data_IF_444815452768
#
_entry.id   IF_444815452768
#
_cell.length_a   1.000
_cell.length_b   1.000
_cell.length_c   1.000
_cell.angle_alpha   90.00
_cell.angle_beta   90.00
_cell.angle_gamma   90.00
#
_symmetry.space_group_name_H-M   'P 1'
#
loop_
_entity.id
_entity.type
_entity.pdbx_description
1 polymer ?
#
# COMPACT_ATOMS: atom_id res chain seq x y z
N UNK A 1 12.79 24.22 26.03
CA UNK A 1 13.30 23.22 27.20
C UNK A 1 11.78 22.49 27.32
N UNK A 2 11.15 21.38 28.15
CA UNK A 2 10.29 21.11 29.40
C UNK A 2 8.85 21.25 29.16
N UNK A 3 8.10 20.42 28.24
CA UNK A 3 7.08 20.24 28.54
C UNK A 3 7.48 18.67 29.25
N UNK A 4 7.12 18.50 30.33
CA UNK A 4 6.86 17.24 31.44
C UNK A 4 5.66 16.39 30.81
N UNK A 5 5.43 16.23 29.74
CA UNK A 5 3.95 15.64 29.57
C UNK A 5 4.80 14.13 29.07
N UNK A 6 4.19 12.83 29.77
CA UNK A 6 4.68 11.79 29.56
C UNK A 6 4.42 11.33 28.29
N UNK A 7 5.38 10.47 27.04
CA UNK A 7 5.20 10.46 25.82
C UNK A 7 5.12 8.72 26.16
N UNK A 8 3.97 8.14 25.98
CA UNK A 8 3.76 6.45 26.24
C UNK A 8 3.85 5.77 24.73
N UNK A 9 4.51 4.92 24.11
CA UNK A 9 4.90 4.28 22.55
C UNK A 9 5.14 2.98 22.62
N UNK A 10 4.40 2.08 21.75
CA UNK A 10 5.12 1.09 22.03
C UNK A 10 7.26 1.30 21.02
N UNK A 11 7.69 -0.30 21.72
CA UNK A 11 8.97 0.26 21.84
C UNK A 11 9.64 0.27 20.55
N UNK A 12 8.67 -0.64 19.51
CA UNK A 12 9.05 -0.18 18.10
C UNK A 12 8.99 0.26 17.18
N UNK A 13 8.28 1.64 17.60
CA UNK A 13 7.84 2.87 16.56
C UNK A 13 9.41 3.93 16.51
N UNK A 14 10.29 3.83 16.76
CA UNK A 14 11.12 4.23 16.52
C UNK A 14 11.61 4.03 15.28
N UNK A 15 11.91 1.99 15.66
CA UNK A 15 12.45 1.19 14.39
C UNK A 15 11.53 1.22 13.23
N UNK A 16 10.58 1.15 13.09
CA UNK A 16 9.48 1.38 12.06
C UNK A 16 9.31 2.86 11.50
N UNK A 17 9.88 3.85 11.81
CA UNK A 17 10.11 4.81 10.74
C UNK A 17 11.46 5.07 10.58
N UNK A 18 12.66 4.79 10.84
CA UNK A 18 13.53 4.40 9.80
C UNK A 18 13.35 3.83 8.75
N UNK A 19 12.91 2.01 9.15
CA UNK A 19 13.02 1.62 8.42
C UNK A 19 12.60 1.81 6.56
N UNK A 20 11.46 2.86 6.32
CA UNK A 20 11.08 3.31 5.49
C UNK A 20 11.79 4.49 4.84
N UNK A 21 12.76 5.43 5.29
CA UNK A 21 13.60 6.91 5.58
C UNK A 21 15.14 6.28 4.80
N UNK A 22 15.47 4.98 4.64
CA UNK A 22 16.43 4.05 4.75
C UNK A 22 16.99 3.63 2.81
N UNK A 23 17.15 2.75 2.66
CA UNK A 23 18.02 2.08 1.14
C UNK A 23 16.55 2.08 0.30
N UNK A 24 15.96 2.07 0.69
CA UNK A 24 14.11 1.40 0.03
C UNK A 24 13.80 2.62 -0.62
N UNK A 25 14.25 4.03 0.04
CA UNK A 25 13.23 5.40 0.38
C UNK A 25 12.29 6.22 -1.12
N UNK A 26 13.33 5.82 -2.45
CA UNK A 26 12.76 6.32 -3.39
C UNK A 26 11.37 5.62 -3.92
N UNK A 27 11.68 3.99 -3.95
CA UNK A 27 10.70 3.23 -4.50
C UNK A 27 9.33 3.53 -3.27
N UNK A 28 9.99 3.50 -2.29
CA UNK A 28 8.62 3.71 -1.01
C UNK A 28 8.16 5.14 -1.05
N UNK A 29 8.82 6.00 -1.20
CA UNK A 29 8.29 7.26 -1.64
C UNK A 29 7.09 7.47 -2.68
N UNK A 30 7.81 6.49 -3.73
CA UNK A 30 6.91 6.73 -5.42
C UNK A 30 5.63 6.68 -5.13
N UNK A 31 5.48 5.00 -4.12
CA UNK A 31 4.76 4.47 -4.19
C UNK A 31 3.82 4.92 -3.48
N UNK A 32 4.12 5.87 -2.32
CA UNK A 32 3.35 6.87 -1.34
C UNK A 32 2.30 7.39 -2.32
N UNK A 33 3.53 8.41 -3.23
CA UNK A 33 2.97 9.39 -3.89
C UNK A 33 1.65 8.85 -5.29
N UNK A 34 2.06 8.15 -5.72
CA UNK A 34 0.77 7.18 -6.52
C UNK A 34 -0.14 6.69 -5.69
N UNK A 35 -0.46 5.96 -4.95
CA UNK A 35 -1.45 5.57 -3.57
C UNK A 35 -2.32 6.50 -3.25
N UNK A 36 -1.55 7.18 -2.94
CA UNK A 36 -2.36 8.72 -2.31
C UNK A 36 -2.42 9.84 -3.01
N UNK A 37 -2.23 9.79 -4.11
CA UNK A 37 -2.39 11.04 -5.11
C UNK A 37 -2.05 12.17 -4.82
N UNK A 38 -0.71 12.11 -3.95
CA UNK A 38 0.18 13.12 -3.58
C UNK A 38 0.14 14.12 -4.26
N UNK A 39 0.19 14.06 -5.71
CA UNK A 39 0.84 15.23 -6.66
C UNK A 39 -0.42 15.14 -7.70
N UNK A 40 -1.57 15.02 -7.56
CA UNK A 40 -2.79 15.16 -8.24
C UNK A 40 -3.43 16.43 -8.11
N UNK A 41 -4.45 17.32 -8.88
CA UNK A 41 -4.38 18.11 -8.42
C UNK A 41 -6.13 18.52 -7.34
N UNK A 42 -6.32 19.09 -6.77
CA UNK A 42 -7.33 19.29 -5.93
C UNK A 42 -9.05 19.18 -6.77
N UNK A 43 -8.86 19.58 -8.13
CA UNK A 43 -10.30 19.41 -8.54
C UNK A 43 -9.63 19.12 -10.18
N UNK A 44 -10.98 19.02 -11.13
CA UNK A 44 -10.96 18.85 -12.42
C UNK A 44 -10.86 16.97 -12.31
N UNK A 45 -10.86 16.56 -13.78
CA UNK A 45 -11.08 15.05 -14.69
C UNK A 45 -9.66 14.11 -13.53
N UNK A 46 -8.79 14.18 -13.19
CA UNK A 46 -7.29 13.67 -12.45
C UNK A 46 -7.91 14.26 -11.61
N UNK A 47 -8.42 14.85 -10.38
CA UNK A 47 -8.60 15.58 -9.35
C UNK A 47 -8.79 14.37 -8.21
N UNK A 48 -7.61 14.55 -6.99
CA UNK A 48 -7.80 13.89 -5.68
C UNK A 48 -9.12 13.60 -5.59
N UNK A 49 -10.10 12.35 -5.14
CA UNK A 49 -11.37 12.55 -4.23
C UNK A 49 -11.12 11.96 -3.11
N UNK A 50 -10.18 11.40 -2.75
CA UNK A 50 -10.29 10.90 -1.68
C UNK A 50 -8.85 9.84 -1.50
N UNK A 51 -8.66 9.64 -0.17
CA UNK A 51 -7.65 7.84 -0.06
C UNK A 51 -8.22 6.80 0.61
N UNK A 52 -9.28 6.94 0.45
CA UNK A 52 -10.24 5.57 1.25
C UNK A 52 -10.01 6.31 2.64
N UNK A 53 -9.55 6.04 3.74
CA UNK A 53 -9.01 6.34 5.03
C UNK A 53 -9.35 7.54 5.37
N UNK A 54 -9.60 8.57 4.26
CA UNK A 54 -10.05 9.97 4.79
C UNK A 54 -9.59 10.70 3.59
N UNK A 55 -10.22 11.99 3.50
CA UNK A 55 -9.99 12.72 2.37
C UNK A 55 -9.20 13.31 1.48
N UNK A 56 -7.88 13.40 2.23
CA UNK A 56 -6.44 13.67 2.15
C UNK A 56 -5.17 13.04 2.75
N UNK A 57 -4.29 12.03 2.36
CA UNK A 57 -3.04 12.07 3.16
C UNK A 57 -1.98 13.33 3.81
N UNK A 58 -2.35 14.61 3.20
CA UNK A 58 -1.81 15.75 4.12
C UNK A 58 -2.92 16.80 3.45
N UNK A 59 -3.61 17.21 4.47
CA UNK A 59 -4.90 18.23 4.39
C UNK A 59 -4.34 19.92 3.91
N UNK A 60 -4.05 19.75 2.42
CA UNK A 60 -3.94 21.25 1.70
C UNK A 60 -4.19 22.61 2.52
N UNK A 61 -5.22 22.89 3.54
CA UNK A 61 -5.47 23.73 3.87
C UNK A 61 -4.49 24.11 4.92
N UNK A 62 -3.41 22.99 5.74
CA UNK A 62 -2.58 22.79 6.75
C UNK A 62 -1.03 23.03 5.89
N UNK A 63 -1.13 23.78 4.83
CA UNK A 63 0.13 23.77 4.24
C UNK A 63 0.72 25.15 4.34
N UNK A 64 1.95 25.52 4.25
CA UNK A 64 3.29 23.64 4.55
C UNK A 64 3.05 23.34 5.42
N UNK A 65 3.76 22.04 5.86
CA UNK A 65 3.51 21.05 6.35
C UNK A 65 4.81 20.94 7.69
N UNK A 66 4.57 21.12 8.66
CA UNK A 66 5.67 20.80 9.45
C UNK A 66 6.19 18.90 10.10
N UNK A 67 6.83 18.27 9.41
CA UNK A 67 7.12 17.17 10.16
C UNK A 67 7.76 17.37 11.64
N UNK A 68 6.84 16.43 12.56
CA UNK A 68 6.93 16.49 13.83
C UNK A 68 6.93 14.99 14.26
N UNK A 69 8.05 14.85 15.39
CA UNK A 69 8.13 13.91 16.12
C UNK A 69 8.95 14.58 17.34
N UNK A 70 8.53 13.07 18.50
CA UNK A 70 9.09 13.19 19.60
C UNK A 70 8.88 12.00 20.40
N UNK A 71 10.03 11.50 20.24
CA UNK A 71 9.98 10.12 21.02
C UNK A 71 9.50 9.59 22.51
N UNK A 72 9.09 8.35 22.89
CA UNK A 72 8.59 7.88 23.37
C UNK A 72 9.08 7.54 25.03
N UNK A 73 8.88 8.19 25.61
CA UNK A 73 10.06 8.32 27.02
C UNK A 73 9.14 6.76 28.23
N UNK A 74 8.18 6.54 27.90
CA UNK A 74 7.46 5.74 28.26
C UNK A 74 7.28 4.32 27.18
N UNK A 75 7.96 3.15 27.11
CA UNK A 75 7.85 2.36 26.22
C UNK A 75 7.45 1.03 26.86
N UNK A 76 6.46 0.34 26.29
CA UNK A 76 6.07 -1.33 26.12
C UNK A 76 5.95 -2.22 24.70
N UNK A 77 6.32 -3.58 25.01
CA UNK A 77 6.49 -4.19 24.36
C UNK A 77 5.81 -5.74 24.42
N UNK A 78 4.85 -5.43 25.39
CA UNK A 78 4.04 -6.45 25.74
C UNK A 78 2.72 -6.17 26.85
N UNK A 79 1.81 -7.25 26.76
CA UNK A 79 0.47 -6.65 27.35
C UNK A 79 0.76 -6.00 28.84
N UNK A 80 0.26 -4.49 29.10
CA UNK A 80 0.60 -4.15 30.41
C UNK A 80 -0.85 -3.06 30.55
N UNK A 81 -0.79 -2.83 31.71
CA UNK A 81 -1.82 -1.99 32.69
C UNK A 81 -1.05 -0.05 32.42
N UNK A 82 -1.35 0.89 32.37
CA UNK A 82 -0.89 1.57 32.54
C UNK A 82 -2.15 3.06 32.67
N UNK A 83 -1.58 4.04 33.59
CA UNK A 83 -2.40 5.24 34.48
C UNK A 83 -2.47 6.86 33.59
N UNK A 84 -2.92 7.22 32.75
CA UNK A 84 -2.84 8.38 32.38
C UNK A 84 -3.87 9.36 32.49
N UNK A 85 -3.76 10.61 33.13
CA UNK A 85 -5.21 10.97 33.58
C UNK A 85 -5.84 11.02 34.89
N UNK A 86 -5.47 9.48 35.47
CA UNK A 86 -6.68 9.12 36.20
C UNK A 86 -7.43 7.85 35.36
N UNK A 87 -7.68 7.70 34.15
CA UNK A 87 -7.61 6.76 33.53
C UNK A 87 -6.72 5.62 33.58
N UNK A 88 -7.58 4.65 33.82
CA UNK A 88 -6.70 2.81 33.79
C UNK A 88 -6.80 2.47 32.22
N UNK A 89 -5.66 2.35 31.77
CA UNK A 89 -6.02 1.75 30.72
C UNK A 89 -5.11 0.35 30.68
N UNK A 90 -5.86 -0.75 29.75
CA UNK A 90 -5.19 -1.98 29.19
C UNK A 90 -4.73 -1.63 28.06
N UNK A 91 -3.51 -2.20 28.16
CA UNK A 91 -2.30 -1.82 26.41
C UNK A 91 -2.41 -3.15 25.99
N UNK A 92 -2.73 -4.12 24.68
CA UNK A 92 -2.38 -5.32 24.62
C UNK A 92 -2.12 -5.26 23.42
N UNK A 93 -0.94 -6.06 22.73
CA UNK A 93 -0.26 -5.83 21.52
C UNK A 93 -1.24 -6.36 20.53
N UNK A 94 -1.03 -5.51 19.25
CA UNK A 94 -2.58 -5.78 18.41
C UNK A 94 -1.81 -5.38 17.20
N UNK A 95 -1.13 -6.32 16.22
CA UNK A 95 -0.18 -5.64 14.76
C UNK A 95 -1.57 -5.59 13.62
N UNK A 96 -1.29 -4.60 13.31
CA UNK A 96 -2.18 -4.64 12.28
C UNK A 96 -1.58 -4.19 11.13
N UNK A 97 -1.46 -2.50 10.41
CA UNK A 97 -0.53 -2.31 9.66
C UNK A 97 0.91 -2.31 10.00
N UNK A 98 1.55 -2.03 11.19
CA UNK A 98 2.48 -2.00 11.64
C UNK A 98 2.54 -3.34 12.81
N UNK A 99 3.76 -3.52 13.06
CA UNK A 99 3.80 -4.49 14.04
C UNK A 99 4.20 -3.77 15.80
N UNK A 100 3.68 -2.61 15.69
CA UNK A 100 3.97 -1.56 16.72
C UNK A 100 2.36 -0.97 16.97
N UNK A 101 1.14 -1.66 16.64
CA UNK A 101 0.06 -1.02 16.60
C UNK A 101 -0.79 -2.08 17.98
N UNK A 102 -1.35 -1.45 18.91
CA UNK A 102 -1.99 -1.92 20.11
C UNK A 102 -3.32 -1.65 20.23
N UNK A 103 -4.42 -2.66 21.25
CA UNK A 103 -6.01 -2.10 21.27
C UNK A 103 -5.37 -1.23 22.59
N UNK A 104 -6.32 -0.33 23.17
CA UNK A 104 -6.65 0.64 24.38
C UNK A 104 -7.45 0.11 24.97
N UNK A 105 -7.63 -0.83 26.33
CA UNK A 105 -9.16 -0.52 26.85
C UNK A 105 -9.13 0.38 28.20
N UNK A 106 -10.25 0.94 27.53
CA UNK A 106 -10.61 2.17 29.00
C UNK A 106 -11.81 1.93 29.98
N UNK A 107 -11.48 0.90 30.66
CA UNK A 107 -13.32 0.04 31.47
C UNK A 107 -14.08 0.61 31.88
N UNK A 108 -13.49 2.10 32.53
CA UNK A 108 -14.37 3.39 33.24
C UNK A 108 -15.38 4.18 31.66
N UNK A 109 -14.30 4.11 31.07
CA UNK A 109 -15.64 4.28 29.98
C UNK A 109 -16.02 3.20 28.73
N UNK A 110 -16.26 2.72 29.36
CA UNK A 110 -16.45 0.80 28.44
C UNK A 110 -16.35 1.42 27.05
N UNK A 111 -14.82 1.44 26.69
CA UNK A 111 -14.41 2.31 25.85
C UNK A 111 -13.20 1.10 24.95
N UNK A 112 -13.24 0.47 23.98
CA UNK A 112 -11.85 0.03 23.07
C UNK A 112 -11.06 1.02 22.44
N UNK A 113 -9.97 1.50 21.93
CA UNK A 113 -9.57 2.35 21.29
C UNK A 113 -8.88 1.19 20.40
N UNK A 114 -8.51 1.18 18.89
CA UNK A 114 -7.74 0.31 17.98
C UNK A 114 -7.41 1.06 16.35
N UNK A 115 -6.71 0.11 16.15
CA UNK A 115 -6.01 0.20 14.38
C UNK A 115 -6.02 -0.98 13.80
N UNK A 116 -7.25 -1.51 14.09
CA UNK A 116 -7.62 -2.74 13.30
C UNK A 116 -8.38 -3.25 12.51
N UNK A 117 -9.58 -2.48 12.54
CA UNK A 117 -10.63 -2.18 11.90
C UNK A 117 -10.76 -0.93 11.16
N UNK A 118 -10.71 -0.68 10.29
CA UNK A 118 -10.45 0.32 9.37
C UNK A 118 -11.83 0.70 8.57
N UNK A 119 -11.71 1.90 8.34
CA UNK A 119 -13.42 2.42 7.84
C UNK A 119 -13.71 1.56 6.11
N UNK A 120 -12.57 0.87 5.88
CA UNK A 120 -12.53 0.08 4.36
C UNK A 120 -12.18 -1.14 4.66
N UNK A 121 -12.00 -2.22 3.69
CA UNK A 121 -11.67 -3.32 3.53
C UNK A 121 -9.89 -3.52 4.14
N UNK A 122 -9.64 -4.34 5.30
CA UNK A 122 -8.10 -3.67 5.14
C UNK A 122 -7.38 -4.52 4.54
N UNK A 123 -6.11 -3.32 4.18
CA UNK A 123 -5.20 -3.78 3.07
C UNK A 123 -3.96 -4.70 3.71
N UNK A 124 -4.24 -5.79 3.18
CA UNK A 124 -3.06 -6.94 4.11
C UNK A 124 -1.78 -6.59 3.32
N UNK A 125 -1.57 -6.10 2.43
CA UNK A 125 -0.62 -5.68 1.50
C UNK A 125 -0.66 -4.41 0.64
N UNK A 126 0.21 -3.62 0.91
CA UNK A 126 -0.47 -1.86 -0.11
C UNK A 126 0.37 -2.07 -1.42
N UNK A 127 -0.06 -1.91 -2.41
CA UNK A 127 -0.17 -1.83 -4.07
C UNK A 127 1.63 -0.66 -4.03
N UNK A 128 1.53 0.20 -2.94
CA UNK A 128 3.14 0.95 -2.82
C UNK A 128 4.05 0.08 -2.42
N UNK A 129 3.71 -0.98 -2.59
CA UNK A 129 4.96 -1.69 -2.15
C UNK A 129 5.60 -1.41 -0.64
N UNK A 130 5.24 -2.67 0.26
CA UNK A 130 5.83 -2.65 1.76
C UNK A 130 6.35 -4.06 1.87
N UNK A 131 6.85 -4.57 3.29
CA UNK A 131 6.58 -6.20 3.85
C UNK A 131 5.22 -6.82 3.55
N UNK A 132 5.42 -7.44 3.49
CA UNK A 132 4.16 -8.74 3.36
C UNK A 132 3.34 -9.19 4.76
N UNK A 133 2.42 -8.52 5.61
CA UNK A 133 1.72 -8.91 6.71
C UNK A 133 1.24 -10.14 6.58
N UNK A 134 1.06 -11.12 7.29
CA UNK A 134 0.78 -12.23 7.13
C UNK A 134 -1.17 -11.63 8.12
N UNK A 135 -2.44 -11.61 7.21
CA UNK A 135 -3.52 -11.30 7.71
C UNK A 135 -3.95 -12.07 9.40
N UNK A 136 -3.05 -13.48 9.10
CA UNK A 136 -3.48 -13.85 10.58
C UNK A 136 -2.71 -13.60 11.68
N UNK A 137 -2.70 -12.72 11.53
CA UNK A 137 -1.69 -12.24 12.95
C UNK A 137 -2.91 -10.58 13.25
N UNK A 138 -3.31 -10.36 12.10
CA UNK A 138 -4.48 -9.02 12.06
C UNK A 138 -5.95 -9.94 13.01
N UNK A 139 -5.72 -11.22 12.07
CA UNK A 139 -7.11 -11.82 12.68
C UNK A 139 -7.17 -11.87 14.33
N UNK A 140 -6.36 -12.83 14.73
CA UNK A 140 -6.17 -13.09 16.42
C UNK A 140 -6.34 -11.30 16.96
N UNK A 141 -6.28 -10.41 16.52
CA UNK A 141 -6.57 -8.80 17.20
C UNK A 141 -8.01 -8.33 17.02
N UNK A 142 -8.69 -8.50 15.76
CA UNK A 142 -10.01 -8.97 15.29
C UNK A 142 -10.57 -9.50 16.38
N UNK A 143 -10.43 -10.93 16.73
CA UNK A 143 -10.91 -12.02 17.36
C UNK A 143 -11.44 -11.13 19.16
N UNK A 144 -9.86 -11.01 19.43
CA UNK A 144 -9.92 -9.83 20.83
C UNK A 144 -10.79 -8.57 21.01
N UNK A 145 -11.28 -8.16 19.89
CA UNK A 145 -12.31 -7.13 20.40
C UNK A 145 -13.51 -7.08 20.89
N UNK A 146 -14.05 -7.96 20.48
CA UNK A 146 -15.64 -8.03 20.93
C UNK A 146 -15.48 -9.37 22.10
N UNK A 147 -14.67 -9.75 22.52
CA UNK A 147 -13.97 -10.16 23.56
C UNK A 147 -14.35 -9.38 25.03
N UNK A 148 -13.16 -8.22 24.51
CA UNK A 148 -13.64 -6.90 25.91
C UNK A 148 -14.68 -6.75 26.19
N UNK A 149 -15.85 -7.27 25.65
CA UNK A 149 -17.36 -6.35 25.70
C UNK A 149 -16.87 -4.98 26.04
N UNK A 150 -16.79 -4.39 25.28
CA UNK A 150 -16.83 -2.57 25.32
C UNK A 150 -18.12 -2.36 24.58
N UNK A 151 -19.08 -1.42 25.26
CA UNK A 151 -19.94 -0.23 24.43
C UNK A 151 -19.38 0.59 23.33
N UNK A 152 -18.49 0.94 23.36
CA UNK A 152 -17.94 1.59 22.41
C UNK A 152 -16.40 1.05 21.60
N UNK A 153 -16.41 1.17 20.09
CA UNK A 153 -15.39 1.11 19.60
C UNK A 153 -15.20 2.06 18.95
N UNK A 154 -13.89 2.62 19.16
CA UNK A 154 -13.15 3.74 18.22
C UNK A 154 -12.19 3.67 17.56
N UNK A 155 -11.78 3.40 16.30
CA UNK A 155 -10.81 3.28 15.66
C UNK A 155 -9.84 4.78 15.31
N UNK A 156 -8.87 4.22 15.29
CA UNK A 156 -7.54 5.32 14.62
C UNK A 156 -7.98 6.49 13.98
N UNK A 157 -8.73 5.31 12.96
CA UNK A 157 -10.00 5.93 11.10
C UNK A 157 -11.03 5.57 11.95
N UNK A 158 -11.93 6.71 10.56
CA UNK A 158 -13.16 6.15 10.81
C UNK A 158 -14.52 6.68 11.71
N UNK A 159 -15.18 6.50 11.77
CA UNK A 159 -16.64 6.65 12.40
C UNK A 159 -16.84 5.49 14.22
N UNK A 160 -16.49 6.06 15.11
CA UNK A 160 -16.90 4.80 16.08
C UNK A 160 -17.97 4.00 16.10
N UNK A 161 -18.31 2.90 16.37
CA UNK A 161 -18.91 1.54 16.42
C UNK A 161 -19.71 1.29 18.00
N UNK A 162 -20.97 1.60 18.19
CA UNK A 162 -21.71 1.68 19.60
C UNK A 162 -22.75 0.78 19.71
N UNK A 163 -22.66 0.02 20.78
CA UNK A 163 -23.50 -0.93 21.29
C UNK A 163 -22.40 -2.84 20.95
N UNK A 164 -22.42 -3.25 22.13
CA UNK A 164 -21.88 -4.67 21.80
C UNK A 164 -22.15 -5.47 21.00
N UNK A 165 -23.19 -6.12 20.52
CA UNK A 165 -23.99 -6.57 19.51
C UNK A 165 -23.43 -5.76 18.59
N UNK A 166 -23.18 -4.78 18.09
CA UNK A 166 -23.53 -3.93 16.63
C UNK A 166 -21.32 -4.28 16.55
N UNK A 167 -20.83 -4.12 17.34
CA UNK A 167 -19.53 -4.43 17.67
C UNK A 167 -19.37 -5.39 16.99
N UNK A 168 -19.71 -6.86 17.98
CA UNK A 168 -19.38 -8.01 17.31
C UNK A 168 -19.93 -8.78 15.93
N UNK A 169 -21.20 -7.87 15.55
CA UNK A 169 -21.18 -8.08 14.36
C UNK A 169 -20.81 -7.24 13.39
N UNK A 170 -20.35 -6.61 13.34
CA UNK A 170 -19.84 -5.94 12.34
C UNK A 170 -18.27 -6.18 12.37
N UNK A 171 -17.55 -6.53 13.40
CA UNK A 171 -16.20 -6.73 13.33
C UNK A 171 -15.94 -8.68 12.83
N UNK A 172 -16.79 -8.92 13.52
CA UNK A 172 -16.99 -10.25 12.90
C UNK A 172 -17.21 -10.56 11.31
N UNK A 173 -17.73 -9.36 10.53
CA UNK A 173 -17.93 -9.50 9.09
C UNK A 173 -16.51 -9.32 8.85
N UNK A 174 -16.35 -8.35 9.09
CA UNK A 174 -15.17 -7.56 8.98
C UNK A 174 -13.38 -8.70 8.72
N UNK A 175 -13.59 -9.44 9.87
CA UNK A 175 -12.65 -10.83 10.42
C UNK A 175 -12.82 -11.98 9.24
N UNK A 176 -14.49 -12.42 8.94
CA UNK A 176 -14.58 -13.38 8.21
C UNK A 176 -14.39 -12.87 6.68
N UNK A 177 -14.61 -11.57 6.06
CA UNK A 177 -13.93 -11.09 4.77
C UNK A 177 -12.66 -11.43 4.63
N UNK A 178 -11.85 -10.70 5.65
CA UNK A 178 -10.57 -10.98 5.19
C UNK A 178 -9.85 -12.69 5.50
N UNK A 179 -10.36 -13.50 6.08
CA UNK A 179 -10.13 -14.53 6.81
C UNK A 179 -10.50 -15.80 5.21
N UNK A 180 -11.94 -14.87 4.72
CA UNK A 180 -12.36 -15.77 3.48
C UNK A 180 -10.94 -15.35 2.12
N UNK A 181 -10.60 -14.37 2.26
CA UNK A 181 -9.82 -13.97 1.35
C UNK A 181 -8.21 -14.53 1.34
N UNK A 182 -7.95 -15.17 2.47
CA UNK A 182 -6.72 -15.47 3.00
C UNK A 182 -7.24 -17.63 2.58
N UNK A 183 -8.30 -17.87 3.05
CA UNK A 183 -8.09 -18.93 2.53
C UNK A 183 -8.30 -19.73 1.26
N UNK A 184 -9.42 -18.56 0.54
CA UNK A 184 -9.37 -18.63 -0.61
C UNK A 184 -8.57 -18.93 -1.79
N UNK A 185 -7.52 -17.95 -1.41
CA UNK A 185 -6.24 -17.58 -2.02
C UNK A 185 -5.27 -18.87 -1.84
N UNK A 186 -5.39 -18.92 -0.60
CA UNK A 186 -4.40 -20.38 -0.35
C UNK A 186 -4.80 -22.11 -0.69
N UNK A 187 -6.46 -22.32 -0.74
CA UNK A 187 -7.08 -22.98 -1.22
C UNK A 187 -6.81 -23.53 -2.73
N UNK A 188 -6.82 -22.07 -3.86
CA UNK A 188 -6.78 -21.92 -5.12
C UNK A 188 -5.41 -22.40 -5.46
N UNK A 189 -3.99 -21.28 -4.33
CA UNK A 189 -2.58 -21.59 -5.00
C UNK A 189 -2.42 -23.21 -4.81
N UNK A 190 -2.83 -23.54 -3.59
CA UNK A 190 -2.72 -25.44 -3.20
C UNK A 190 -3.49 -25.97 -4.66
N UNK A 191 -3.91 -25.48 -5.78
CA UNK A 191 -4.37 -26.36 -6.35
C UNK A 191 -4.09 -25.93 -8.16
N UNK A 192 -2.79 -25.18 -7.65
CA UNK A 192 -2.34 -24.96 -9.04
C UNK A 192 -2.60 -23.60 -9.84
N UNK A 193 -3.37 -22.98 -9.09
CA UNK A 193 -3.84 -21.40 -9.58
C UNK A 193 -2.39 -20.36 -9.81
N UNK A 194 -2.41 -19.85 -11.04
CA UNK A 194 -1.10 -18.98 -11.42
C UNK A 194 -1.77 -18.05 -10.30
N UNK A 195 -0.85 -16.54 -10.39
CA UNK A 195 -0.97 -15.67 -9.52
C UNK A 195 -2.70 -14.77 -10.07
N UNK A 196 -2.32 -14.74 -11.71
CA UNK A 196 -3.34 -13.84 -12.83
C UNK A 196 -4.70 -14.83 -12.24
N UNK A 197 -4.44 -16.45 -12.13
CA UNK A 197 -5.90 -17.11 -12.08
C UNK A 197 -6.79 -16.42 -10.89
N UNK A 198 -5.87 -16.12 -9.49
CA UNK A 198 -6.51 -16.09 -8.11
C UNK A 198 -7.27 -14.73 -8.46
N UNK A 199 -6.96 -13.46 -9.39
CA UNK A 199 -7.84 -12.22 -9.02
C UNK A 199 -9.11 -12.64 -9.79
N UNK A 200 -9.13 -13.74 -10.83
CA UNK A 200 -10.41 -14.24 -11.08
C UNK A 200 -11.23 -14.86 -10.44
N UNK A 201 -10.80 -16.37 -9.62
CA UNK A 201 -11.46 -17.26 -9.13
C UNK A 201 -11.61 -16.63 -7.44
N UNK A 202 -11.17 -15.74 -6.91
CA UNK A 202 -11.80 -15.52 -5.75
C UNK A 202 -12.24 -13.82 -5.94
N UNK A 203 -13.77 -13.94 -5.27
CA UNK A 203 -14.40 -12.77 -5.06
C UNK A 203 -14.70 -12.60 -3.78
N UNK A 204 -15.18 -11.63 -3.24
CA UNK A 204 -15.82 -11.69 -1.91
C UNK A 204 -17.30 -11.69 -1.98
N UNK A 205 -18.01 -12.65 -1.50
CA UNK A 205 -19.18 -13.10 -1.71
C UNK A 205 -20.39 -12.11 -1.18
N UNK A 206 -21.53 -11.76 -1.64
CA UNK A 206 -22.23 -10.71 -1.45
C UNK A 206 -22.43 -10.32 -0.37
N UNK A 207 -22.06 -11.25 0.75
CA UNK A 207 -22.53 -10.90 1.69
C UNK A 207 -21.27 -10.08 2.83
N UNK A 208 -20.24 -10.01 2.08
CA UNK A 208 -19.12 -8.70 2.10
C UNK A 208 -19.68 -7.53 2.06
N UNK A 209 -20.50 -7.48 1.12
CA UNK A 209 -20.17 -6.01 0.64
C UNK A 209 -21.81 -5.45 1.20
N UNK A 210 -22.10 -5.44 2.51
CA UNK A 210 -23.42 -4.41 3.31
C UNK A 210 -22.77 -3.61 4.11
N UNK A 211 -21.13 -3.47 4.09
CA UNK A 211 -20.36 -2.24 4.68
C UNK A 211 -19.84 -1.53 4.95
N UNK A 212 -19.40 -0.18 4.95
CA UNK A 212 -17.91 0.30 4.44
C UNK A 212 -16.98 -0.37 5.02
N UNK A 213 -16.69 -1.17 6.06
CA UNK A 213 -15.80 -1.58 6.48
C UNK A 213 -15.49 -2.56 5.74
N UNK A 214 -16.20 -3.63 4.73
CA UNK A 214 -16.17 -4.85 4.04
C UNK A 214 -15.97 -4.81 2.48
N UNK A 215 -16.31 -3.39 2.29
CA UNK A 215 -16.56 -2.79 0.79
C UNK A 215 -15.18 -2.47 -0.02
N UNK A 216 -14.83 -2.63 -1.35
CA UNK A 216 -13.67 -2.31 -1.73
C UNK A 216 -13.37 -1.17 -2.11
N UNK A 217 -13.34 -0.25 -1.16
CA UNK A 217 -12.80 1.01 -1.17
C UNK A 217 -11.31 1.53 -0.88
N UNK A 218 -10.51 0.48 -0.74
CA UNK A 218 -8.78 1.24 -0.63
C UNK A 218 -8.60 0.06 -0.97
N UNK A 219 -8.76 -1.44 -0.68
CA UNK A 219 -7.71 -2.43 -1.66
C UNK A 219 -8.99 -2.96 -2.81
N UNK A 220 -8.68 -4.09 -3.20
CA UNK A 220 -9.79 -5.02 -4.31
C UNK A 220 -9.73 -6.74 -4.08
N UNK A 221 -10.20 -7.36 -3.76
CA UNK A 221 -9.78 -9.10 -3.65
C UNK A 221 -8.93 -9.04 -5.00
N UNK A 222 -9.42 -8.86 -5.98
CA UNK A 222 -8.06 -9.53 -6.97
C UNK A 222 -6.92 -8.64 -6.33
N UNK A 223 -6.16 -7.93 -5.96
CA UNK A 223 -5.04 -7.12 -5.57
C UNK A 223 -4.58 -8.26 -3.97
N UNK A 224 -5.13 -8.13 -3.31
CA UNK A 224 -5.54 -9.06 -2.41
C UNK A 224 -4.93 -10.74 -2.18
N UNK A 225 -5.56 -11.29 -3.25
CA UNK A 225 -5.45 -12.28 -3.57
C UNK A 225 -3.65 -12.94 -3.95
N UNK A 226 -3.75 -12.19 -5.36
CA UNK A 226 -2.12 -12.07 -5.48
C UNK A 226 -1.04 -11.64 -4.49
N UNK A 227 -1.20 -10.41 -3.65
CA UNK A 227 -0.32 -10.00 -2.40
C UNK A 227 -0.13 -11.04 -1.71
N UNK A 228 -1.35 -12.02 -1.18
CA UNK A 228 -1.64 -13.06 0.18
C UNK A 228 -0.83 -14.39 -0.80
N UNK A 229 -0.36 -14.72 -2.23
CA UNK A 229 -0.68 -15.59 -2.47
C UNK A 229 1.50 -14.91 -2.71
N UNK A 230 1.79 -13.73 -2.98
CA UNK A 230 3.55 -13.56 -3.03
C UNK A 230 4.07 -13.66 -2.01
N UNK A 231 3.25 -12.69 -0.86
CA UNK A 231 3.45 -12.88 0.45
C UNK A 231 4.27 -14.39 1.30
N UNK A 232 3.24 -15.44 0.70
CA UNK A 232 3.05 -16.74 1.08
C UNK A 232 4.40 -17.45 0.37
N UNK A 233 4.40 -17.32 -0.93
CA UNK A 233 4.86 -18.18 -2.09
C UNK A 233 6.20 -17.77 -2.61
N UNK A 234 6.13 -16.28 -2.61
CA UNK A 234 7.14 -15.52 -3.40
C UNK A 234 6.73 -15.27 -4.60
N UNK A 235 7.87 -14.66 -5.69
CA UNK A 235 7.33 -14.35 -6.75
C UNK A 235 7.19 -15.43 -7.83
N UNK A 236 7.70 -16.73 -7.95
CA UNK A 236 7.38 -17.25 -9.19
C UNK A 236 5.90 -18.10 -8.73
N UNK A 237 4.94 -18.10 -9.90
CA UNK A 237 3.89 -18.65 -9.68
C UNK A 237 3.26 -19.67 -10.25
N UNK A 238 4.28 -20.46 -10.48
CA UNK A 238 4.26 -22.16 -11.66
C UNK A 238 4.88 -21.92 -13.26
N UNK A 239 4.21 -20.91 -13.56
CA UNK A 239 4.30 -20.52 -15.20
C UNK A 239 6.04 -20.30 -14.93
N UNK A 240 6.42 -21.15 -16.25
CA UNK A 240 8.20 -21.21 -16.26
C UNK A 240 8.65 -20.25 -17.08
N UNK A 241 7.56 -19.32 -18.21
CA UNK A 241 8.00 -18.28 -18.59
C UNK A 241 8.65 -17.07 -17.94
N UNK A 242 7.72 -17.45 -16.81
CA UNK A 242 7.67 -15.86 -15.75
C UNK A 242 9.11 -16.43 -14.66
N UNK A 243 10.06 -17.53 -15.04
CA UNK A 243 10.70 -18.30 -14.40
C UNK A 243 12.03 -17.64 -14.87
N UNK A 244 12.10 -17.49 -15.99
CA UNK A 244 13.17 -17.10 -17.24
C UNK A 244 12.46 -16.05 -18.37
N UNK A 245 12.46 -14.41 -17.47
CA UNK A 245 11.84 -13.75 -18.22
C UNK A 245 12.76 -12.86 -18.87
N UNK A 246 12.44 -12.58 -20.59
CA UNK A 246 13.31 -11.52 -21.27
C UNK A 246 13.29 -9.86 -20.73
N UNK A 247 14.11 -9.00 -20.49
CA UNK A 247 13.72 -7.55 -20.41
C UNK A 247 13.04 -7.44 -20.92
N UNK A 248 12.31 -6.24 -20.27
CA UNK A 248 10.76 -5.63 -20.54
C UNK A 248 11.26 -5.42 -21.96
N UNK A 249 11.68 -4.40 -22.34
CA UNK A 249 11.63 -3.29 -23.87
C UNK A 249 11.94 -3.96 -24.78
N UNK A 250 12.80 -5.60 -24.27
CA UNK A 250 13.14 -6.66 -25.79
C UNK A 250 11.67 -7.70 -25.57
N UNK A 251 11.29 -8.21 -24.66
CA UNK A 251 9.94 -8.94 -25.06
C UNK A 251 9.05 -7.92 -25.65
N UNK A 252 8.39 -7.08 -25.10
CA UNK A 252 7.47 -6.27 -26.00
C UNK A 252 7.91 -5.82 -27.41
N UNK A 253 8.99 -5.50 -27.78
CA UNK A 253 9.53 -5.66 -29.47
C UNK A 253 9.39 -6.88 -29.76
N UNK A 254 9.45 -8.02 -29.60
CA UNK A 254 9.29 -9.22 -29.48
C UNK A 254 7.62 -9.47 -30.04
N UNK A 255 7.21 -9.24 -28.90
CA UNK A 255 5.73 -9.08 -29.50
C UNK A 255 4.62 -8.39 -29.78
N UNK A 256 5.35 -7.11 -30.35
CA UNK A 256 5.09 -6.11 -31.01
C UNK A 256 5.20 -6.74 -32.80
N UNK A 257 6.22 -7.28 -32.93
CA UNK A 257 6.92 -8.02 -34.41
C UNK A 257 6.14 -9.07 -34.58
N UNK A 258 5.49 -9.83 -33.40
CA UNK A 258 4.69 -11.23 -33.76
C UNK A 258 3.18 -10.61 -33.88
N UNK A 259 3.00 -9.83 -33.55
CA UNK A 259 1.52 -9.32 -33.57
C UNK A 259 1.37 -8.77 -35.18
N UNK A 260 2.21 -8.54 -35.65
CA UNK A 260 2.01 -8.07 -36.87
C UNK A 260 2.58 -6.76 -37.24
N UNK A 261 3.21 -6.18 -36.16
CA UNK A 261 4.14 -4.43 -36.06
C UNK A 261 3.06 -3.75 -35.30
N UNK A 262 3.81 -2.32 -34.96
CA UNK A 262 3.41 -1.53 -34.15
C UNK A 262 1.76 -1.05 -34.71
N UNK A 263 1.41 -0.87 -35.38
CA UNK A 263 0.11 -0.01 -36.09
C UNK A 263 -0.59 -1.05 -36.28
N UNK A 264 -0.70 -2.31 -36.67
CA UNK A 264 -1.25 -3.39 -35.97
C UNK A 264 -1.43 -3.75 -34.48
N UNK A 265 -1.08 -3.08 -33.80
CA UNK A 265 -0.90 -3.05 -32.33
C UNK A 265 -2.05 -2.18 -31.92
N UNK A 266 -1.20 -1.06 -32.15
CA UNK A 266 -2.10 0.31 -31.95
C UNK A 266 -3.87 0.15 -32.34
N UNK A 267 -4.04 -0.38 -33.71
CA UNK A 267 -5.53 -0.86 -34.02
C UNK A 267 -5.88 -1.63 -33.00
N UNK A 268 -5.21 -2.11 -32.74
CA UNK A 268 -5.97 -3.55 -31.70
C UNK A 268 -6.25 -3.29 -30.45
N UNK A 269 -5.65 -2.12 -29.93
CA UNK A 269 -5.61 -1.47 -28.76
C UNK A 269 -6.73 -0.43 -28.84
N UNK A 270 -7.24 0.74 -29.74
CA UNK A 270 -8.67 1.01 -30.22
C UNK A 270 -9.83 0.36 -29.97
N UNK A 271 -9.46 -0.76 -30.80
CA UNK A 271 -10.67 -1.80 -30.77
C UNK A 271 -10.84 -2.03 -29.87
N UNK A 272 -10.19 -2.91 -29.13
CA UNK A 272 -10.00 -2.93 -27.64
C UNK A 272 -10.54 -2.46 -26.93
N UNK A 273 -10.54 -0.63 -26.84
CA UNK A 273 -11.41 -0.02 -26.21
C UNK A 273 -12.56 0.47 -26.52
N UNK A 274 -12.84 0.39 -27.99
CA UNK A 274 -14.45 0.14 -28.55
C UNK A 274 -14.94 -0.95 -28.08
N UNK A 275 -14.65 -1.77 -28.01
CA UNK A 275 -15.64 -2.79 -27.09
C UNK A 275 -15.77 -2.84 -25.89
N UNK A 276 -15.12 -1.81 -25.24
CA UNK A 276 -15.17 -1.72 -23.70
C UNK A 276 -14.14 -3.27 -22.61
N UNK A 277 -13.24 -3.63 -23.63
CA UNK A 277 -12.03 -4.66 -23.02
C UNK A 277 -10.71 -3.85 -22.47
N UNK A 278 -11.07 -3.26 -21.62
CA UNK A 278 -10.14 -2.59 -20.98
C UNK A 278 -8.70 -2.94 -20.35
N UNK A 279 -8.80 -4.40 -20.00
CA UNK A 279 -7.85 -5.40 -19.56
C UNK A 279 -6.74 -5.18 -20.82
N UNK A 280 -7.97 -6.01 -21.83
CA UNK A 280 -6.85 -5.84 -23.20
C UNK A 280 -6.39 -5.00 -23.32
N UNK A 281 -7.05 -3.44 -23.81
CA UNK A 281 -6.44 -2.49 -24.03
C UNK A 281 -5.11 -2.31 -23.10
N UNK A 282 -5.13 -1.92 -21.65
CA UNK A 282 -3.83 -1.90 -21.17
C UNK A 282 -2.56 -2.44 -21.04
N UNK A 283 -3.35 -4.01 -21.50
CA UNK A 283 -1.81 -4.88 -21.94
C UNK A 283 -0.98 -4.05 -23.44
N UNK A 284 -1.96 -4.29 -24.46
CA UNK A 284 -1.36 -3.64 -25.85
C UNK A 284 -0.92 -2.71 -25.37
N UNK A 285 -1.35 -1.39 -24.84
CA UNK A 285 -0.74 0.00 -24.69
C UNK A 285 0.07 0.15 -23.78
N UNK A 286 0.10 -0.50 -22.78
CA UNK A 286 1.56 -1.05 -21.57
C UNK A 286 2.72 -1.39 -23.18
N UNK A 287 2.48 -2.55 -23.74
CA UNK A 287 3.73 -2.92 -24.28
C UNK A 287 4.03 -1.97 -25.54
N UNK A 288 3.05 -1.12 -26.00
CA UNK A 288 3.29 0.04 -26.88
C UNK A 288 4.29 0.66 -26.62
N UNK A 289 4.07 1.74 -25.18
CA UNK A 289 4.70 2.72 -24.39
C UNK A 289 5.73 2.51 -23.76
N UNK A 290 6.10 0.98 -23.91
CA UNK A 290 7.20 0.94 -23.24
C UNK A 290 8.27 0.01 -23.72
N UNK A 291 8.25 -0.15 -25.27
CA UNK A 291 9.67 -0.71 -26.64
C UNK A 291 10.49 0.01 -26.81
N UNK A 292 11.18 0.00 -27.61
CA UNK A 292 12.37 0.87 -28.58
C UNK A 292 11.78 1.98 -28.93
N UNK A 293 10.90 1.54 -30.00
CA UNK A 293 10.39 2.60 -30.15
C UNK A 293 8.81 3.47 -30.11
N UNK A 294 8.68 3.42 -28.87
CA UNK A 294 7.27 4.15 -28.06
C UNK A 294 7.47 5.51 -28.92
N UNK A 295 6.61 5.85 -29.36
CA UNK A 295 6.38 7.38 -29.46
C UNK A 295 5.23 8.00 -28.77
N UNK A 296 5.26 9.12 -28.55
CA UNK A 296 4.64 9.78 -27.88
C UNK A 296 3.01 9.76 -27.87
N UNK A 297 2.58 9.10 -28.88
CA UNK A 297 0.80 9.03 -29.04
C UNK A 297 0.99 7.39 -28.23
N UNK A 298 1.67 6.39 -28.04
CA UNK A 298 1.82 5.08 -27.54
C UNK A 298 1.40 5.45 -26.00
N UNK A 299 2.19 6.47 -25.31
CA UNK A 299 2.25 6.99 -24.42
C UNK A 299 0.85 7.42 -23.67
N UNK A 300 0.53 8.15 -24.29
CA UNK A 300 -0.83 9.09 -24.35
C UNK A 300 -1.67 8.00 -24.78
N UNK A 301 -2.14 7.20 -25.35
CA UNK A 301 -3.01 5.92 -24.95
C UNK A 301 -2.69 5.12 -24.08
N UNK A 302 -1.57 5.06 -23.25
CA UNK A 302 -1.34 4.49 -22.13
C UNK A 302 -1.85 5.23 -20.87
N UNK A 303 -1.99 6.34 -21.21
CA UNK A 303 -2.60 7.45 -20.54
C UNK A 303 -3.74 7.09 -20.21
N UNK A 304 -4.60 7.20 -21.66
CA UNK A 304 -5.95 6.96 -21.30
C UNK A 304 -6.51 6.29 -21.30
N UNK A 305 -5.93 4.48 -21.23
CA UNK A 305 -6.40 3.34 -20.71
C UNK A 305 -6.27 3.41 -18.93
N UNK A 306 -5.16 3.92 -18.30
CA UNK A 306 -5.21 4.20 -16.93
C UNK A 306 -6.03 5.38 -16.52
N UNK A 307 -6.69 6.38 -17.10
CA UNK A 307 -8.11 7.33 -16.71
C UNK A 307 -9.33 6.40 -16.58
N UNK A 308 -9.15 5.92 -17.87
CA UNK A 308 -10.48 4.61 -18.18
C UNK A 308 -10.51 3.53 -16.80
N UNK A 309 -9.67 3.09 -16.35
CA UNK A 309 -9.21 2.48 -14.85
C UNK A 309 -9.87 3.37 -13.91
N UNK A 310 -9.44 4.12 -14.10
CA UNK A 310 -9.42 5.25 -12.30
C UNK A 310 -10.97 5.84 -12.16
N UNK A 311 -11.79 5.70 -13.17
CA UNK A 311 -13.17 6.37 -13.64
C UNK A 311 -13.67 4.90 -12.64
N UNK A 312 -13.94 3.84 -13.24
CA UNK A 312 -14.18 2.62 -13.06
C UNK A 312 -14.13 2.00 -11.81
N UNK A 313 -12.46 2.09 -11.10
CA UNK A 313 -12.36 1.52 -9.74
C UNK A 313 -13.02 1.89 -8.62
N UNK A 314 -13.75 0.96 -7.26
CA UNK A 314 -14.00 1.71 -6.41
C UNK A 314 -12.72 1.21 -5.44
N UNK A 315 -11.72 1.54 -5.67
CA UNK A 315 -10.57 1.82 -4.52
C UNK A 315 -10.09 2.73 -5.12
N UNK A 316 -10.20 3.46 -3.54
CA UNK A 316 -9.10 4.99 -4.23
C UNK A 316 -7.40 4.57 -4.25
N UNK A 317 -6.93 3.71 -3.72
CA UNK A 317 -5.65 3.49 -4.01
C UNK A 317 -5.40 3.24 -5.34
N UNK A 318 -6.17 2.30 -5.95
CA UNK A 318 -6.23 2.42 -7.87
C UNK A 318 -6.50 3.29 -8.70
N UNK A 319 -7.35 4.17 -7.95
CA UNK A 319 -7.93 5.22 -8.56
C UNK A 319 -6.70 6.15 -8.98
N UNK A 320 -5.97 6.45 -7.42
CA UNK A 320 -4.84 7.87 -7.52
C UNK A 320 -4.02 7.35 -8.29
N UNK A 321 -3.64 5.90 -7.79
CA UNK A 321 -2.33 5.11 -8.88
C UNK A 321 -2.38 4.93 -10.61
N UNK A 322 -3.84 5.22 -10.66
CA UNK A 322 -4.05 5.42 -12.33
C UNK A 322 -3.90 6.90 -12.68
N UNK A 323 -4.48 7.38 -12.43
CA UNK A 323 -4.10 9.05 -12.15
C UNK A 323 -2.95 9.44 -12.74
N UNK A 324 -2.59 9.05 -11.12
CA UNK A 324 -0.92 9.94 -11.04
C UNK A 324 0.08 9.38 -12.45
N UNK A 325 0.18 7.75 -13.12
CA UNK A 325 0.70 7.24 -13.71
C UNK A 325 0.51 7.80 -15.14
N UNK A 326 -1.05 7.88 -14.90
CA UNK A 326 -1.44 8.49 -16.03
C UNK A 326 -0.92 10.01 -17.01
N UNK A 327 -1.04 10.93 -15.56
CA UNK A 327 -0.31 12.30 -15.94
C UNK A 327 1.45 11.66 -16.04
N UNK A 328 1.84 11.32 -15.72
CA UNK A 328 3.16 10.85 -15.91
C UNK A 328 3.62 10.09 -17.25
N UNK A 329 2.77 9.46 -17.88
CA UNK A 329 2.96 9.21 -19.40
C UNK A 329 2.73 10.25 -20.22
N UNK A 330 1.73 10.60 -19.93
CA UNK A 330 1.10 11.91 -21.42
C UNK A 330 2.00 13.15 -20.55
N UNK A 331 2.94 12.88 -19.95
CA UNK A 331 3.80 14.08 -19.90
C UNK A 331 3.28 15.96 -19.07
N UNK A 332 2.26 15.40 -18.63
CA UNK A 332 1.50 16.35 -17.70
C UNK A 332 1.84 16.44 -16.76
N UNK A 333 2.95 15.61 -15.84
CA UNK A 333 3.18 15.99 -14.16
C UNK A 333 4.56 15.23 -14.72
N UNK A 334 6.16 15.49 -13.75
CA UNK A 334 7.34 14.96 -13.99
C UNK A 334 7.56 14.16 -12.66
N UNK A 335 7.43 12.59 -13.17
CA UNK A 335 7.90 11.73 -12.07
C UNK A 335 9.20 11.37 -11.93
N UNK A 336 10.08 12.15 -12.40
CA UNK A 336 11.85 11.84 -12.55
C UNK A 336 12.32 12.02 -11.56
N UNK A 337 11.76 12.65 -10.36
CA UNK A 337 12.44 13.11 -8.84
C UNK A 337 12.01 11.76 -7.92
N UNK A 338 10.95 10.79 -8.33
CA UNK A 338 10.52 10.15 -7.66
C UNK A 338 10.98 8.31 -7.88
N UNK A 339 12.68 8.46 -8.84
CA UNK A 339 13.56 7.59 -8.89
C UNK A 339 14.61 7.97 -8.70
N UNK A 340 14.78 8.71 -7.91
CA UNK A 340 16.72 9.32 -7.46
C UNK A 340 16.36 9.13 -5.96
N UNK A 341 17.57 7.89 -5.13
CA UNK A 341 17.75 8.74 -4.08
C UNK A 341 18.09 10.62 -3.71
N UNK A 342 17.78 10.91 -2.63
CA UNK A 342 17.92 12.38 -2.37
C UNK A 342 18.01 12.52 -1.15
N UNK A 343 19.64 13.13 -0.65
CA UNK A 343 19.62 13.52 0.72
C UNK A 343 19.57 15.25 0.82
N UNK A 344 18.02 15.13 1.11
CA UNK A 344 17.72 16.65 2.17
C UNK A 344 18.56 16.95 3.07
N UNK A 345 19.15 18.08 3.40
CA UNK A 345 20.08 18.68 4.52
C UNK A 345 18.29 18.29 5.76
N UNK A 346 17.42 18.63 5.47
CA UNK A 346 16.43 17.97 6.83
C UNK A 346 16.49 16.60 7.14
N UNK A 347 16.44 16.07 5.71
CA UNK A 347 16.95 14.43 6.13
C UNK A 347 18.08 14.25 6.76
N UNK A 348 19.22 14.62 6.60
CA UNK A 348 20.75 14.37 6.95
C UNK A 348 20.45 14.83 8.82
N UNK A 349 20.05 15.87 9.02
CA UNK A 349 19.82 16.27 10.13
C UNK A 349 18.82 15.71 10.78
N UNK A 350 18.17 15.07 10.76
CA UNK A 350 16.84 14.40 11.69
C UNK A 350 17.27 12.63 12.02
N UNK A 351 18.15 12.29 11.11
CA UNK A 351 19.08 10.87 10.97
C UNK A 351 20.16 10.40 11.91
N UNK A 352 20.50 9.55 12.17
CA UNK A 352 22.09 9.12 12.03
C UNK A 352 22.88 9.43 11.09
N UNK A 353 24.33 9.35 11.47
CA UNK A 353 25.36 9.31 10.45
C UNK A 353 25.56 8.22 9.86
N UNK A 354 25.22 6.69 10.71
CA UNK A 354 25.38 5.48 10.40
C UNK A 354 23.94 5.09 9.40
N UNK A 355 22.71 5.95 9.52
CA UNK A 355 21.84 5.44 8.46
C UNK A 355 22.04 5.99 6.71
N UNK A 356 22.99 7.13 6.85
CA UNK A 356 23.11 7.63 5.64
C UNK A 356 23.96 7.25 5.05
N UNK A 357 25.02 6.12 5.60
CA UNK A 357 26.36 5.65 5.20
C UNK A 357 25.74 4.11 4.50
N UNK A 358 24.76 4.08 5.16
CA UNK A 358 23.79 2.54 4.74
C UNK A 358 23.16 2.80 3.41
N UNK A 359 22.72 4.28 2.89
CA UNK A 359 22.05 4.51 2.28
C UNK A 359 23.20 4.29 1.17
N UNK A 360 24.20 4.98 0.94
CA UNK A 360 25.51 5.26 -0.16
C UNK A 360 25.62 3.63 -0.33
N UNK A 361 25.45 2.33 0.15
CA UNK A 361 25.38 1.38 -0.55
C UNK A 361 25.10 0.76 -1.15
N UNK A 362 23.78 1.25 -1.77
CA UNK A 362 23.09 0.97 -2.89
C UNK A 362 22.99 1.88 -3.97
N UNK A 363 23.95 3.11 -3.75
CA UNK A 363 23.90 3.84 -4.99
C UNK A 363 25.50 3.64 -5.63
N UNK A 364 26.35 3.16 -4.94
CA UNK A 364 27.43 1.87 -5.56
C UNK A 364 26.97 1.16 -6.85
N UNK A 365 27.49 2.46 -8.41
CA UNK A 365 27.49 1.03 -9.23
C UNK A 365 28.90 0.24 -9.33
N UNK A 366 28.83 -1.54 -9.08
CA UNK A 366 29.74 -2.03 -8.88
C UNK A 366 30.45 -2.32 -10.67
N UNK A 367 30.08 -1.84 -11.12
CA UNK A 367 30.68 -1.85 -12.94
C UNK A 367 31.60 -0.16 -12.73
N UNK A 368 31.68 0.61 -12.52
CA UNK A 368 32.03 1.47 -12.24
C UNK A 368 33.46 1.45 -10.70
N UNK A 369 33.29 0.25 -10.20
CA UNK A 369 34.07 0.15 -9.02
C UNK A 369 35.14 -1.17 -9.18
N UNK A 370 34.88 -2.03 -10.19
CA UNK A 370 35.56 -3.12 -10.38
C UNK A 370 37.21 -3.12 -10.16
N UNK A 371 37.28 -3.92 -9.07
CA UNK A 371 39.34 -4.13 -9.02
C UNK A 371 39.29 -2.99 -7.51
N UNK A 372 38.32 -2.20 -6.75
CA UNK A 372 38.35 -1.99 -6.15
C UNK A 372 37.87 -2.02 -4.53
N UNK A 373 38.78 -2.26 -3.85
CA UNK A 373 38.90 -2.80 -2.47
C UNK A 373 39.48 -1.83 -1.54
N UNK A 374 38.20 -1.31 -0.94
CA UNK A 374 38.94 0.22 0.30
C UNK A 374 37.99 -0.17 0.99
N UNK A 375 38.65 -0.35 2.44
CA UNK A 375 37.92 0.24 3.50
C UNK A 375 38.01 1.85 4.23
N UNK A 376 36.99 2.46 4.46
CA UNK A 376 36.91 3.83 4.69
C UNK A 376 36.39 3.73 6.13
N UNK A 377 36.91 4.25 7.27
CA UNK A 377 36.06 4.53 8.25
C UNK A 377 35.89 6.15 8.43
N UNK A 378 34.39 6.02 9.36
CA UNK A 378 34.27 7.41 9.79
C UNK A 378 34.20 7.14 11.76
N UNK A 379 35.20 8.79 12.19
CA UNK A 379 34.91 9.01 13.19
C UNK A 379 33.88 9.55 13.83
#
# INVERSE_FOLDING_TARGET
AGSTLPVWGHSRIATNRTRTASAIAPTYTRGLVEQFGTSLPLDGPDGIVGVGLGTYFRNPAHAPHTPGYVEADHTFGSTCRITVAGLEMDITPAPSDADDSVTISIPSLDLVVNNLVWPVLFNVFAIRGEEYRDPMILLAGLDQLPSVRANHLIGAHGIPINGRDEIAKRVGRYRDSIQFLWDQTVRHTNRGATSADLAHLVRLPEWADDDYLTTEHYGVAEHHTRQIRSGLFGFFDGNEANLFPYPTVERNDRYIAALGGRDTVRASCTRALEADDVRWALELASMLATSTNAEDEDRKTLAHVLRTIATRTTSANIRNWCLTRARQWDGSADGSRLTTHRFSRGALLAGSADNAVHVLRVLVDPSAINGIDAHVAFD
#
